data_IF_316401957351
#
_entry.id   IF_316401957351
#
_cell.length_a   1.000
_cell.length_b   1.000
_cell.length_c   1.000
_cell.angle_alpha   90.00
_cell.angle_beta   90.00
_cell.angle_gamma   90.00
#
_symmetry.space_group_name_H-M   'P 1'
#
loop_
_entity.id
_entity.type
_entity.pdbx_description
1 polymer ?
#
# COMPACT_ATOMS: atom_id res chain seq x y z
N UNK A 1 21.67 2.61 23.70
CA UNK A 1 21.72 1.71 22.54
C UNK A 1 20.90 1.82 21.68
N UNK A 2 22.10 2.19 20.06
CA UNK A 2 21.80 2.39 18.93
C UNK A 2 21.20 1.52 18.24
N UNK A 3 19.63 1.90 17.76
CA UNK A 3 18.89 1.56 17.29
C UNK A 3 19.27 0.97 15.91
N UNK A 4 19.68 -0.19 15.82
CA UNK A 4 20.11 -0.99 14.34
C UNK A 4 18.88 -0.54 13.41
N UNK A 5 19.03 -0.24 12.26
CA UNK A 5 17.92 -0.29 11.59
C UNK A 5 18.08 -1.79 11.59
N UNK A 6 16.82 -2.77 10.94
CA UNK A 6 16.75 -4.10 10.82
C UNK A 6 17.27 -4.10 9.33
N UNK A 7 18.36 -5.14 8.88
CA UNK A 7 18.14 -5.10 7.31
C UNK A 7 17.55 -5.70 6.35
N UNK A 8 16.97 -5.20 5.65
CA UNK A 8 16.13 -5.39 4.82
C UNK A 8 16.00 -6.20 3.59
N UNK A 9 17.71 -6.24 3.12
CA UNK A 9 18.36 -6.68 2.18
C UNK A 9 18.00 -7.88 1.43
N UNK A 10 17.73 -8.64 2.18
CA UNK A 10 17.02 -10.44 1.90
C UNK A 10 15.65 -10.55 1.95
N UNK A 11 15.00 -9.13 2.06
CA UNK A 11 13.62 -9.10 1.99
C UNK A 11 13.28 -9.12 0.30
N UNK A 12 12.11 -9.99 -0.18
CA UNK A 12 11.55 -10.64 -1.12
C UNK A 12 10.14 -10.67 -1.23
N UNK A 13 9.47 -10.42 -2.61
CA UNK A 13 7.69 -10.77 -2.54
C UNK A 13 7.31 -11.65 -3.87
N UNK A 14 6.60 -11.89 -3.52
CA UNK A 14 6.19 -12.89 -4.80
C UNK A 14 4.77 -12.98 -5.00
N UNK A 15 3.94 -12.91 -6.10
CA UNK A 15 2.06 -12.64 -6.21
C UNK A 15 2.14 -14.41 -6.10
N UNK A 16 1.10 -14.87 -5.77
CA UNK A 16 1.00 -16.06 -5.31
C UNK A 16 -0.33 -16.69 -6.76
N UNK A 17 -1.04 -15.29 -6.54
CA UNK A 17 -2.35 -15.72 -7.25
C UNK A 17 -2.62 -14.03 -7.37
N UNK A 18 -3.61 -13.77 -8.39
CA UNK A 18 -3.67 -12.30 -8.93
C UNK A 18 -5.25 -12.91 -9.42
N UNK A 19 -6.40 -12.14 -9.06
CA UNK A 19 -7.83 -12.31 -10.12
C UNK A 19 -7.34 -11.50 -11.38
N UNK A 20 -7.39 -11.89 -12.03
CA UNK A 20 -6.72 -11.05 -13.71
C UNK A 20 -8.00 -11.14 -14.66
N UNK A 21 -9.25 -11.86 -14.39
CA UNK A 21 -10.62 -12.02 -14.75
C UNK A 21 -11.63 -10.45 -14.16
N UNK A 22 -11.02 -9.20 -14.27
CA UNK A 22 -11.83 -8.10 -14.38
C UNK A 22 -13.31 -8.33 -14.87
N UNK A 23 -13.62 -9.20 -15.95
CA UNK A 23 -14.98 -9.34 -16.02
C UNK A 23 -16.16 -9.36 -14.72
N UNK A 24 -15.40 -10.81 -14.27
CA UNK A 24 -16.21 -11.43 -12.81
C UNK A 24 -16.64 -9.77 -12.25
N UNK A 25 -15.79 -8.97 -12.38
CA UNK A 25 -15.57 -7.82 -11.54
C UNK A 25 -16.76 -7.03 -11.70
N UNK A 26 -16.56 -6.84 -13.03
CA UNK A 26 -17.78 -5.85 -14.74
C UNK A 26 -18.90 -6.39 -13.97
N UNK A 27 -19.48 -7.90 -13.98
CA UNK A 27 -20.69 -8.60 -14.10
C UNK A 27 -21.42 -8.01 -12.93
N UNK A 28 -20.50 -8.06 -12.05
CA UNK A 28 -21.19 -7.90 -10.65
C UNK A 28 -21.65 -6.80 -10.53
N UNK A 29 -20.95 -5.28 -10.97
CA UNK A 29 -20.96 -4.35 -10.92
C UNK A 29 -22.29 -3.80 -11.29
N UNK A 30 -22.50 -4.52 -13.07
CA UNK A 30 -23.95 -4.47 -13.88
C UNK A 30 -24.95 -5.40 -13.81
N UNK A 31 -24.69 -6.58 -12.41
CA UNK A 31 -25.73 -7.13 -11.72
C UNK A 31 -26.52 -6.13 -10.94
N UNK A 32 -25.86 -5.05 -10.26
CA UNK A 32 -26.93 -4.14 -9.72
C UNK A 32 -27.50 -3.40 -9.92
N UNK A 33 -27.41 -3.12 -11.03
CA UNK A 33 -28.13 -2.26 -11.91
C UNK A 33 -28.95 -2.65 -13.26
N UNK A 34 -29.54 -4.56 -12.94
CA UNK A 34 -30.05 -4.89 -13.95
C UNK A 34 -29.37 -4.89 -15.05
N UNK A 35 -28.18 -4.60 -15.48
CA UNK A 35 -27.14 -5.19 -17.07
C UNK A 35 -26.68 -6.25 -16.75
N UNK A 36 -26.53 -7.13 -17.87
CA UNK A 36 -25.38 -8.28 -18.27
C UNK A 36 -24.69 -7.85 -19.44
N UNK A 37 -23.86 -8.89 -19.77
CA UNK A 37 -23.08 -8.88 -20.87
C UNK A 37 -22.27 -7.39 -21.26
N UNK A 38 -21.75 -6.55 -20.60
CA UNK A 38 -21.05 -5.86 -20.97
C UNK A 38 -19.93 -6.38 -21.63
N UNK A 39 -18.88 -5.16 -22.19
CA UNK A 39 -17.72 -5.50 -22.74
C UNK A 39 -16.74 -5.87 -21.74
N UNK A 40 -15.70 -6.16 -21.86
CA UNK A 40 -14.63 -6.56 -20.93
C UNK A 40 -13.83 -5.00 -20.68
N UNK A 41 -13.31 -4.93 -18.77
CA UNK A 41 -13.77 -3.39 -18.71
C UNK A 41 -12.23 -2.64 -19.63
N UNK A 42 -12.53 -1.38 -19.37
CA UNK A 42 -10.85 -0.93 -20.33
C UNK A 42 -10.11 -0.30 -18.72
N UNK A 43 -9.38 -0.11 -18.76
CA UNK A 43 -8.20 0.63 -17.66
C UNK A 43 -8.38 1.58 -17.21
N UNK A 44 -9.31 2.40 -18.17
CA UNK A 44 -9.95 3.87 -17.44
C UNK A 44 -11.19 3.54 -16.55
N UNK A 45 -12.15 2.38 -17.25
CA UNK A 45 -13.24 2.30 -16.12
C UNK A 45 -12.27 1.09 -14.76
N UNK A 46 -11.63 0.52 -14.92
CA UNK A 46 -11.13 -0.23 -13.52
C UNK A 46 -10.56 0.92 -12.89
N UNK A 47 -9.84 1.87 -13.16
CA UNK A 47 -9.25 2.57 -12.37
C UNK A 47 -10.48 3.93 -11.87
N UNK A 48 -11.75 4.16 -12.40
CA UNK A 48 -12.97 4.67 -11.99
C UNK A 48 -13.54 4.04 -10.65
N UNK A 49 -13.47 2.48 -10.99
CA UNK A 49 -14.44 1.44 -9.90
C UNK A 49 -13.86 1.49 -8.58
N UNK A 50 -12.36 1.53 -9.07
CA UNK A 50 -11.08 1.33 -7.78
C UNK A 50 -11.61 2.87 -6.71
N UNK A 51 -11.09 4.06 -7.88
CA UNK A 51 -11.43 5.19 -7.06
C UNK A 51 -12.58 5.74 -6.01
N UNK A 52 -13.85 5.03 -6.90
CA UNK A 52 -15.17 4.75 -6.20
C UNK A 52 -15.25 3.77 -5.03
N UNK A 53 -14.59 2.99 -4.85
CA UNK A 53 -14.52 2.26 -3.79
C UNK A 53 -15.82 1.23 -3.72
N UNK A 54 -16.21 0.80 -4.97
CA UNK A 54 -17.88 0.51 -5.43
C UNK A 54 -17.15 -0.88 -4.86
N UNK A 55 -18.44 -1.53 -3.83
CA UNK A 55 -18.48 -3.02 -3.46
C UNK A 55 -17.71 -4.06 -4.49
N UNK A 56 -18.10 -4.53 -5.68
CA UNK A 56 -17.60 -5.95 -6.78
C UNK A 56 -16.11 -5.32 -6.94
N UNK A 57 -15.33 -4.63 -6.37
CA UNK A 57 -13.89 -4.31 -6.57
C UNK A 57 -13.12 -5.63 -5.45
N UNK A 58 -14.07 -6.01 -4.23
CA UNK A 58 -14.02 -6.91 -3.03
C UNK A 58 -13.88 -8.11 -3.72
N UNK A 59 -14.81 -8.61 -5.22
CA UNK A 59 -14.32 -9.86 -5.46
C UNK A 59 -12.76 -10.28 -6.16
N UNK A 60 -12.02 -9.24 -6.27
CA UNK A 60 -10.54 -9.14 -6.95
C UNK A 60 -9.93 -9.62 -5.65
N UNK A 61 -9.22 -10.54 -5.78
CA UNK A 61 -8.16 -11.31 -4.50
C UNK A 61 -6.28 -11.57 -4.78
N UNK A 62 -6.18 -11.17 -4.19
CA UNK A 62 -4.34 -11.02 -4.31
C UNK A 62 -4.44 -12.23 -3.12
N UNK A 63 -3.06 -12.74 -3.18
CA UNK A 63 -2.61 -13.99 -2.41
C UNK A 63 -1.13 -13.69 -2.73
N UNK A 64 -0.25 -13.48 -1.21
CA UNK A 64 1.18 -12.61 -1.89
C UNK A 64 1.87 -13.17 -0.80
N UNK A 65 3.41 -13.85 -1.34
CA UNK A 65 4.37 -14.22 -0.09
C UNK A 65 5.71 -13.39 0.42
N UNK A 66 5.59 -12.58 1.43
CA UNK A 66 6.65 -12.13 1.79
C UNK A 66 7.48 -12.64 2.85
N UNK A 67 8.81 -12.85 2.21
CA UNK A 67 9.91 -13.55 2.75
C UNK A 67 10.70 -12.68 3.56
N UNK A 68 11.51 -12.93 5.03
CA UNK A 68 12.55 -12.48 5.41
C UNK A 68 12.41 -11.02 6.05
N UNK A 69 11.03 -10.93 6.41
CA UNK A 69 10.69 -9.70 6.83
C UNK A 69 11.08 -9.81 8.34
N UNK A 70 11.12 -8.22 9.36
CA UNK A 70 11.96 -8.70 10.97
C UNK A 70 10.16 -8.85 11.62
N UNK A 71 10.20 -9.71 12.41
CA UNK A 71 8.74 -10.18 13.27
C UNK A 71 8.05 -8.65 13.87
N UNK A 72 8.95 -7.69 13.67
CA UNK A 72 8.09 -6.60 14.73
C UNK A 72 7.18 -5.77 13.19
N UNK A 73 7.94 -5.74 11.91
CA UNK A 73 7.07 -5.02 10.65
C UNK A 73 6.27 -6.10 10.41
N UNK A 74 6.00 -7.13 10.68
CA UNK A 74 4.72 -8.00 10.45
C UNK A 74 4.05 -7.91 11.40
N UNK A 75 3.61 -7.64 12.93
CA UNK A 75 2.93 -7.26 13.67
C UNK A 75 2.22 -6.02 13.12
N UNK A 76 2.64 -5.24 12.05
CA UNK A 76 1.78 -3.75 11.85
C UNK A 76 0.78 -4.39 10.48
N UNK A 77 1.00 -5.36 9.92
CA UNK A 77 0.77 -5.99 9.01
C UNK A 77 -0.64 -6.94 9.57
N UNK A 78 -0.42 -7.73 10.84
CA UNK A 78 -1.74 -8.54 11.06
C UNK A 78 -2.63 -7.57 11.65
N UNK A 79 -2.90 -6.37 12.66
CA UNK A 79 -3.22 -5.46 12.94
C UNK A 79 -4.42 -5.32 11.73
N UNK A 80 -4.80 -5.56 10.70
CA UNK A 80 -5.41 -5.40 9.74
C UNK A 80 -6.62 -6.66 9.18
N UNK A 81 -7.68 -6.31 9.46
CA UNK A 81 -8.41 -7.80 9.50
C UNK A 81 -9.41 -7.38 8.42
N UNK A 82 -10.10 -6.29 7.46
CA UNK A 82 -11.10 -6.75 6.88
C UNK A 82 -10.86 -6.94 5.52
N UNK A 83 -10.96 -8.18 5.07
CA UNK A 83 -10.39 -8.72 3.87
C UNK A 83 -9.23 -9.22 3.44
N UNK A 84 -9.05 -9.43 4.76
CA UNK A 84 -7.40 -10.27 4.71
C UNK A 84 -7.33 -11.10 5.63
N UNK A 85 -6.66 -12.07 5.24
CA UNK A 85 -6.34 -13.65 5.64
C UNK A 85 -4.68 -13.32 5.90
N UNK A 86 -4.38 -14.07 6.77
CA UNK A 86 -2.34 -13.93 7.38
C UNK A 86 -2.14 -14.57 7.99
N UNK A 87 -0.97 -15.51 7.21
CA UNK A 87 -0.61 -16.55 7.50
C UNK A 87 1.15 -16.04 7.75
N UNK A 88 1.65 -16.81 9.27
CA UNK A 88 2.92 -16.18 9.63
C UNK A 88 3.67 -17.67 10.14
N UNK A 89 4.95 -17.30 9.69
CA UNK A 89 5.55 -18.38 10.27
C UNK A 89 6.09 -18.32 11.22
N UNK A 90 6.22 -19.83 12.20
CA UNK A 90 6.05 -20.19 13.81
C UNK A 90 7.37 -19.90 14.24
N UNK A 91 7.15 -19.74 15.79
CA UNK A 91 8.21 -19.50 16.27
C UNK A 91 8.34 -20.77 17.03
N UNK A 92 7.42 -21.79 17.26
CA UNK A 92 7.32 -22.32 18.11
C UNK A 92 8.44 -23.28 17.81
N UNK A 93 8.80 -23.77 19.25
CA UNK A 93 10.74 -24.57 19.05
C UNK A 93 9.97 -26.18 19.27
N UNK A 94 8.63 -26.33 19.58
CA UNK A 94 7.92 -27.64 19.10
C UNK A 94 8.28 -27.95 17.35
N UNK A 95 8.27 -27.29 16.50
CA UNK A 95 7.90 -27.69 15.40
C UNK A 95 9.07 -27.09 14.14
N UNK A 96 10.01 -25.95 14.72
CA UNK A 96 11.25 -25.32 14.00
C UNK A 96 12.16 -25.12 14.82
N UNK A 97 13.33 -25.92 14.24
CA UNK A 97 14.69 -25.69 15.08
C UNK A 97 15.47 -23.81 14.91
N UNK A 98 15.45 -23.25 15.74
CA UNK A 98 16.40 -22.03 15.78
C UNK A 98 18.02 -21.93 16.44
N UNK A 99 18.78 -21.47 15.90
CA UNK A 99 20.00 -21.49 16.49
C UNK A 99 19.47 -20.45 17.68
N UNK A 100 19.17 -19.15 17.61
CA UNK A 100 18.83 -17.95 18.40
C UNK A 100 17.70 -17.85 18.94
N UNK A 101 17.43 -17.67 20.26
CA UNK A 101 16.40 -17.22 21.00
C UNK A 101 15.15 -16.10 20.38
N UNK A 102 14.34 -15.74 19.21
CA UNK A 102 13.34 -15.26 18.91
C UNK A 102 13.23 -13.91 19.15
N UNK A 103 13.83 -12.78 18.94
CA UNK A 103 13.64 -11.50 19.05
C UNK A 103 13.02 -10.29 17.95
N UNK A 104 12.92 -9.42 18.31
CA UNK A 104 12.02 -8.81 17.10
C UNK A 104 12.51 -8.58 16.27
N UNK A 105 13.97 -8.89 15.70
CA UNK A 105 14.15 -8.59 14.31
C UNK A 105 14.62 -9.66 14.10
N UNK A 106 13.83 -10.74 14.35
CA UNK A 106 14.17 -12.27 13.48
C UNK A 106 13.24 -12.03 12.44
N UNK A 107 13.84 -12.86 11.38
CA UNK A 107 12.51 -12.50 10.41
C UNK A 107 11.93 -13.80 10.24
N UNK A 108 10.89 -13.42 9.24
CA UNK A 108 9.75 -14.50 9.44
C UNK A 108 9.45 -14.23 7.95
N UNK A 109 8.74 -15.30 7.76
CA UNK A 109 7.90 -14.90 6.57
C UNK A 109 6.40 -15.07 6.83
N UNK A 110 5.45 -14.21 5.91
CA UNK A 110 4.42 -14.04 5.61
C UNK A 110 3.37 -14.38 4.39
N UNK A 111 2.51 -14.91 4.48
CA UNK A 111 1.49 -14.87 3.20
C UNK A 111 -0.08 -13.52 4.09
N UNK A 112 -0.49 -12.88 2.30
CA UNK A 112 -1.45 -11.93 2.92
C UNK A 112 -2.43 -12.71 1.54
N UNK A 113 -3.49 -13.03 2.51
CA UNK A 113 -4.75 -13.52 0.98
C UNK A 113 -5.57 -12.37 1.33
N UNK A 114 -5.68 -11.46 0.26
CA UNK A 114 -6.53 -10.31 0.48
C UNK A 114 -7.29 -9.77 -0.88
N UNK A 115 -8.55 -9.10 -1.13
CA UNK A 115 -9.26 -8.39 -1.61
C UNK A 115 -8.72 -6.94 -2.14
N UNK A 116 -8.86 -6.57 -3.07
CA UNK A 116 -8.58 -5.21 -3.86
C UNK A 116 -8.51 -4.31 -2.92
N UNK A 117 -10.06 -4.02 -2.22
CA UNK A 117 -10.72 -3.16 -0.95
C UNK A 117 -9.37 -3.13 0.11
N UNK A 118 -8.72 -4.19 0.41
CA UNK A 118 -8.02 -3.95 1.52
C UNK A 118 -6.72 -3.81 1.25
N UNK A 119 -6.46 -3.97 0.03
CA UNK A 119 -5.21 -3.54 -0.30
C UNK A 119 -4.66 -2.42 -0.22
N UNK A 120 -5.80 -1.74 -1.02
CA UNK A 120 -5.72 -0.58 -0.83
C UNK A 120 -5.88 0.33 0.32
N UNK A 121 -6.85 -0.11 1.40
CA UNK A 121 -7.05 0.06 3.00
C UNK A 121 -5.77 0.33 3.55
N UNK A 122 -4.72 -0.89 3.42
CA UNK A 122 -3.30 -0.82 3.99
C UNK A 122 -2.60 -0.49 3.09
N UNK A 123 -2.26 -0.02 1.91
CA UNK A 123 -1.72 1.07 1.43
C UNK A 123 -1.84 2.21 2.16
N UNK A 124 -2.96 2.66 2.22
CA UNK A 124 -3.10 4.38 2.97
C UNK A 124 -2.66 4.27 4.11
N UNK A 125 -2.42 3.32 5.03
CA UNK A 125 -2.50 3.52 6.21
C UNK A 125 -0.49 2.85 6.08
N UNK A 126 0.05 1.83 5.82
CA UNK A 126 1.15 1.30 5.39
C UNK A 126 2.29 2.24 4.72
N UNK A 127 2.04 3.11 3.94
CA UNK A 127 2.05 4.56 2.65
C UNK A 127 2.00 5.79 3.27
N UNK A 128 1.28 5.80 4.49
CA UNK A 128 1.72 6.95 5.24
C UNK A 128 2.88 7.26 5.68
N UNK A 129 3.89 8.04 5.89
CA UNK A 129 4.90 8.27 6.36
C UNK A 129 5.40 8.52 8.06
N UNK A 130 3.74 8.35 8.85
CA UNK A 130 4.03 8.00 10.19
C UNK A 130 4.07 6.63 10.66
N UNK A 131 4.12 5.02 9.50
CA UNK A 131 4.33 4.47 10.03
C UNK A 131 5.83 4.23 9.51
N UNK A 132 6.15 3.01 10.49
CA UNK A 132 7.66 2.80 10.16
C UNK A 132 8.32 2.72 9.15
N UNK A 133 9.93 2.82 9.19
CA UNK A 133 10.49 2.78 8.05
C UNK A 133 10.61 2.08 7.18
N UNK A 134 10.53 0.39 7.88
CA UNK A 134 10.74 -0.96 7.35
C UNK A 134 9.51 -1.00 7.09
N UNK A 135 8.22 -1.15 7.49
CA UNK A 135 7.09 -1.58 7.41
C UNK A 135 6.61 -0.59 5.68
N UNK A 136 7.31 0.34 5.57
CA UNK A 136 7.05 1.00 4.39
C UNK A 136 7.69 0.76 3.15
N UNK A 137 9.29 -0.04 3.54
CA UNK A 137 9.69 -0.39 2.68
C UNK A 137 9.32 -1.60 2.35
N UNK A 138 8.37 -2.67 2.94
CA UNK A 138 8.04 -3.71 2.76
C UNK A 138 6.81 -3.43 2.21
N UNK A 139 5.70 -2.73 2.23
CA UNK A 139 5.05 -2.11 1.66
C UNK A 139 5.23 -1.98 0.29
N UNK A 140 6.00 -0.58 -0.04
CA UNK A 140 6.68 -0.27 -1.34
C UNK A 140 6.31 -1.94 -2.24
N UNK A 141 8.14 -2.94 -1.71
CA UNK A 141 8.19 -4.12 -2.19
C UNK A 141 7.11 -4.57 -2.99
N UNK A 142 5.81 -4.57 -1.75
CA UNK A 142 4.76 -5.14 -2.53
C UNK A 142 3.71 -4.72 -3.45
N UNK A 143 3.59 -3.40 -2.98
CA UNK A 143 3.01 -2.79 -4.38
C UNK A 143 3.63 -2.33 -6.07
N UNK A 144 4.87 -2.64 -5.98
CA UNK A 144 5.72 -2.35 -6.76
C UNK A 144 5.94 -4.15 -7.65
N UNK A 145 5.70 -5.17 -6.37
CA UNK A 145 5.48 -6.22 -7.16
C UNK A 145 4.04 -6.46 -8.05
N UNK A 146 2.47 -5.67 -6.77
CA UNK A 146 1.66 -5.75 -7.46
C UNK A 146 1.41 -5.38 -8.77
N UNK A 147 2.56 -4.30 -9.17
CA UNK A 147 2.06 -3.10 -10.21
C UNK A 147 2.16 -3.61 -11.47
N UNK A 148 2.89 -5.11 -11.92
CA UNK A 148 3.23 -5.25 -12.80
C UNK A 148 2.14 -6.62 -12.70
N UNK A 149 1.26 -6.91 -12.34
CA UNK A 149 0.32 -7.55 -12.58
C UNK A 149 -0.91 -6.48 -12.77
N UNK A 150 -1.51 -5.63 -12.07
CA UNK A 150 -2.22 -3.71 -12.22
C UNK A 150 -2.22 -3.18 -11.85
N UNK A 151 -1.70 -2.22 -12.78
CA UNK A 151 -1.54 -1.14 -12.58
C UNK A 151 -2.50 -0.30 -12.31
N UNK A 152 -3.74 -0.50 -12.68
CA UNK A 152 -5.51 -0.17 -12.56
C UNK A 152 -5.02 0.16 -10.74
N UNK A 153 -5.35 -1.29 -9.94
CA UNK A 153 -5.03 -1.73 -8.57
C UNK A 153 -3.98 -0.80 -8.15
N UNK A 154 -2.46 -0.63 -8.50
CA UNK A 154 -1.43 0.16 -8.14
C UNK A 154 -1.80 1.67 -8.20
N UNK A 155 -2.46 2.23 -9.27
CA UNK A 155 -3.32 3.54 -9.30
C UNK A 155 -4.00 3.90 -7.94
N UNK A 156 -5.15 3.58 -7.55
CA UNK A 156 -5.94 3.74 -6.80
C UNK A 156 -4.98 2.92 -5.24
N UNK A 157 -3.80 3.09 -5.06
CA UNK A 157 -3.33 2.91 -3.64
C UNK A 157 -1.73 4.18 -3.66
N UNK A 158 -2.67 4.92 -2.70
CA UNK A 158 -2.44 6.21 -2.22
C UNK A 158 -1.93 6.39 -0.90
N UNK A 159 -1.33 7.03 -0.12
CA UNK A 159 -1.52 7.40 1.30
C UNK A 159 -2.87 8.44 1.85
N UNK A 160 -3.24 7.67 3.19
CA UNK A 160 -4.26 8.40 3.78
C UNK A 160 -4.22 9.47 3.06
N UNK A 161 -3.34 10.76 3.69
CA UNK A 161 -3.18 12.22 3.39
C UNK A 161 -3.65 12.53 1.75
N UNK A 162 -3.18 11.72 0.76
CA UNK A 162 -3.29 11.52 -1.10
C UNK A 162 -4.94 11.26 -1.12
N UNK A 163 -5.70 10.33 -0.50
CA UNK A 163 -6.62 9.74 -0.53
C UNK A 163 -7.77 11.37 0.53
N UNK A 164 -7.12 11.53 1.17
CA UNK A 164 -8.58 12.76 1.67
C UNK A 164 -8.45 14.17 1.42
N UNK A 165 -7.27 13.85 0.65
CA UNK A 165 -6.34 15.30 0.71
C UNK A 165 -6.32 16.49 1.15
N UNK A 166 -5.81 15.98 2.67
CA UNK A 166 -5.46 16.56 4.04
C UNK A 166 -4.92 15.23 4.89
N UNK A 167 -3.67 15.91 5.46
CA UNK A 167 -3.34 15.29 6.69
C UNK A 167 -4.12 14.58 7.91
N UNK A 168 -5.21 13.46 7.77
CA UNK A 168 -5.45 13.24 8.91
C UNK A 168 -5.30 12.62 10.72
N UNK A 169 -4.27 12.49 10.83
CA UNK A 169 -3.39 12.31 11.76
C UNK A 169 -3.26 13.10 12.51
N UNK A 170 -3.34 12.80 14.24
CA UNK A 170 -3.53 13.55 15.79
C UNK A 170 -1.70 13.96 15.72
N UNK A 171 -0.70 13.28 14.92
CA UNK A 171 0.53 13.82 14.93
C UNK A 171 0.93 13.63 13.48
N UNK A 172 1.15 14.68 12.67
CA UNK A 172 1.34 15.13 11.37
C UNK A 172 2.95 14.36 11.00
N UNK A 173 3.08 13.80 10.20
CA UNK A 173 4.44 13.37 10.07
C UNK A 173 5.20 14.62 9.78
N UNK A 174 6.33 14.37 10.09
CA UNK A 174 7.24 15.74 9.66
C UNK A 174 8.71 14.66 8.98
N UNK A 175 8.34 15.04 7.71
CA UNK A 175 9.15 14.16 6.78
C UNK A 175 10.92 14.33 6.52
N UNK A 176 11.36 15.44 7.08
CA UNK A 176 12.51 15.85 7.02
C UNK A 176 13.15 17.23 7.97
N UNK A 177 12.20 16.58 9.51
CA UNK A 177 12.73 17.50 10.54
C UNK A 177 12.55 19.23 9.99
N UNK A 178 12.28 19.80 9.15
CA UNK A 178 11.63 20.93 8.53
C UNK A 178 10.27 21.59 8.89
N UNK A 179 9.12 20.51 9.60
CA UNK A 179 7.93 20.69 9.67
C UNK A 179 7.13 20.75 8.60
N UNK A 180 7.77 20.01 7.63
CA UNK A 180 6.81 19.57 6.20
C UNK A 180 6.24 18.60 6.28
N UNK A 181 4.77 18.43 6.65
CA UNK A 181 4.60 16.65 6.15
C UNK A 181 4.62 16.90 4.45
N UNK A 182 4.06 15.29 4.54
CA UNK A 182 4.51 14.37 3.55
C UNK A 182 3.23 15.34 2.30
N UNK A 183 2.17 15.64 2.79
CA UNK A 183 1.24 16.41 2.25
C UNK A 183 1.28 17.75 1.62
N UNK A 184 2.12 18.41 2.82
CA UNK A 184 2.70 19.89 2.64
C UNK A 184 3.62 19.84 1.33
N UNK A 185 4.30 18.78 1.24
CA UNK A 185 5.84 18.50 0.21
C UNK A 185 4.97 18.20 -1.16
N UNK A 186 3.69 17.86 -1.27
CA UNK A 186 3.22 17.39 -2.81
C UNK A 186 2.40 18.55 -2.61
N UNK A 187 1.50 19.04 -2.18
CA UNK A 187 1.09 20.57 -2.03
C UNK A 187 2.25 21.40 -3.13
N UNK A 188 3.45 21.60 -2.80
CA UNK A 188 4.36 22.58 -2.80
C UNK A 188 4.81 21.90 -4.20
N UNK A 189 5.16 20.87 -4.84
CA UNK A 189 5.33 19.76 -5.97
C UNK A 189 4.25 20.52 -6.51
N UNK A 190 3.13 20.46 -6.28
CA UNK A 190 1.62 20.59 -7.53
C UNK A 190 1.90 21.62 -7.81
N UNK A 191 1.90 22.96 -6.60
CA UNK A 191 2.17 24.38 -7.40
C UNK A 191 3.78 24.44 -8.27
N UNK A 192 4.78 23.67 -7.95
CA UNK A 192 5.74 23.74 -8.81
C UNK A 192 6.00 23.74 -9.82
N UNK A 193 4.95 22.35 -10.31
CA UNK A 193 4.70 22.36 -12.05
C UNK A 193 3.81 23.19 -12.33
N UNK A 194 3.37 24.15 -12.03
CA UNK A 194 2.68 25.04 -12.60
C UNK A 194 1.25 24.89 -12.28
N UNK A 195 0.97 24.33 -11.32
CA UNK A 195 -1.06 23.75 -11.05
C UNK A 195 -1.18 24.32 -9.72
N UNK A 196 -2.61 25.01 -9.92
CA UNK A 196 -3.12 25.58 -8.44
C UNK A 196 -3.70 24.37 -7.70
N UNK A 197 -3.59 24.46 -6.27
CA UNK A 197 -3.71 23.97 -5.38
C UNK A 197 -5.24 23.25 -5.28
N UNK A 198 -6.27 23.46 -6.04
CA UNK A 198 -7.89 23.24 -6.16
C UNK A 198 -7.61 21.86 -7.31
N UNK A 199 -6.61 21.77 -7.89
CA UNK A 199 -6.43 21.11 -8.97
C UNK A 199 -6.97 19.04 -7.87
N UNK A 200 -6.40 19.47 -6.69
CA UNK A 200 -6.04 18.29 -5.73
C UNK A 200 -7.79 17.96 -5.80
N UNK A 201 -8.63 19.28 -5.41
CA UNK A 201 -10.02 18.61 -5.29
C UNK A 201 -10.49 17.51 -6.38
N UNK A 202 -9.56 17.54 -7.56
CA UNK A 202 -10.43 16.06 -8.09
C UNK A 202 -9.47 15.23 -8.09
N UNK A 203 -10.10 14.07 -7.77
CA UNK A 203 -9.64 12.71 -7.40
C UNK A 203 -8.48 12.20 -8.51
N UNK A 204 -9.08 11.85 -9.26
CA UNK A 204 -7.74 11.89 -10.30
C UNK A 204 -6.56 12.38 -10.73
N UNK A 205 -7.36 13.44 -10.96
CA UNK A 205 -5.72 14.34 -10.61
C UNK A 205 -4.98 14.64 -9.40
N UNK A 206 -5.82 14.24 -8.41
CA UNK A 206 -4.53 14.69 -7.54
C UNK A 206 -4.25 12.94 -7.15
N UNK A 207 -4.69 11.62 -7.52
CA UNK A 207 -3.93 10.30 -7.80
C UNK A 207 -3.01 10.70 -8.87
N UNK A 208 -3.18 10.86 -10.20
CA UNK A 208 -2.02 11.34 -11.24
C UNK A 208 -0.99 12.11 -10.37
N UNK A 209 -1.23 13.49 -9.89
CA UNK A 209 -0.15 14.28 -9.66
C UNK A 209 0.84 13.13 -8.36
N UNK A 210 -0.11 13.21 -7.59
CA UNK A 210 0.47 12.39 -6.50
C UNK A 210 1.84 11.27 -6.88
N UNK A 211 1.32 10.18 -8.10
CA UNK A 211 2.21 9.26 -8.20
C UNK A 211 3.54 9.80 -9.35
N UNK A 212 3.38 10.90 -9.81
CA UNK A 212 4.02 11.77 -10.40
C UNK A 212 5.03 12.54 -9.48
N UNK A 213 4.80 12.79 -7.90
CA UNK A 213 5.39 13.24 -7.59
C UNK A 213 6.43 12.12 -6.81
N UNK A 214 5.93 10.65 -6.54
CA UNK A 214 6.31 9.33 -6.22
C UNK A 214 7.68 9.33 -7.21
N UNK A 215 7.22 9.66 -8.80
CA UNK A 215 8.45 9.21 -9.59
C UNK A 215 9.46 10.01 -9.56
N UNK A 216 8.85 11.12 -9.07
CA UNK A 216 10.26 12.61 -9.71
C UNK A 216 11.02 12.57 -8.12
N UNK A 217 10.54 11.58 -7.57
CA UNK A 217 11.93 11.55 -6.29
C UNK A 217 11.19 12.52 -4.92
N UNK A 218 9.89 12.83 -4.94
CA UNK A 218 9.55 13.79 -4.09
C UNK A 218 8.80 13.18 -2.94
N UNK A 219 9.60 12.15 -2.70
CA UNK A 219 9.10 11.33 -1.85
C UNK A 219 10.25 10.47 -1.45
N UNK A 220 11.12 10.99 -0.27
CA UNK A 220 11.73 10.06 0.59
C UNK A 220 11.62 8.80 1.52
N UNK A 221 12.06 8.28 1.16
CA UNK A 221 11.91 6.56 1.78
C UNK A 221 12.57 6.70 2.93
N UNK A 222 13.89 7.10 2.90
CA UNK A 222 14.64 7.08 4.01
C UNK A 222 14.68 8.69 4.68
N UNK A 223 13.78 8.57 5.44
CA UNK A 223 13.50 10.03 6.27
C UNK A 223 14.90 9.22 7.46
N UNK A 224 15.42 10.14 7.47
CA UNK A 224 16.20 10.44 8.46
C UNK A 224 15.34 11.15 9.72
N UNK A 225 15.62 10.41 10.09
CA UNK A 225 15.28 10.83 12.01
C UNK A 225 16.06 11.24 12.59
N UNK A 226 15.91 12.93 12.65
CA UNK A 226 17.34 13.54 13.34
C UNK A 226 17.76 12.75 15.27
N UNK A 227 19.24 12.52 14.62
CA UNK A 227 19.75 11.89 15.92
C UNK A 227 19.83 12.62 16.85
#
# INVERSE_FOLDING_TARGET
MVNKKADLSKMRCEVKYYTDDWQKIKDSALFTIHKENGKYPTEEWKKKILLAEHSPIREGNIIINVYDVPSFVITHFVRHHNGVEKYVSTFRSDRVDYDEVPNRNTLQNMRLSLNFQAFINISRKRFCNAASYETRMVWKMIMETVRKYDEALYFACVPECAYRGSCPEMFPCDCDGTGGTLFGKFIKYVVEKGNKPEILFNVNKRYELYHQFVEDGGRDYELKRGE
#
